data_IF_975085413140
#
_entry.id   IF_975085413140
#
_cell.length_a   1.000
_cell.length_b   1.000
_cell.length_c   1.000
_cell.angle_alpha   90.00
_cell.angle_beta   90.00
_cell.angle_gamma   90.00
#
_symmetry.space_group_name_H-M   'P 1'
#
loop_
_entity.id
_entity.type
_entity.pdbx_description
1 polymer ?
#
# COMPACT_ATOMS: atom_id res chain seq x y z
N UNK A 1 1.96 -7.07 0.44
CA UNK A 1 2.56 -5.78 -0.41
C UNK A 1 0.49 -5.15 -0.18
N UNK A 2 0.69 -4.00 -0.20
CA UNK A 2 -0.73 -3.34 -0.70
C UNK A 2 -0.74 -2.51 -2.10
N UNK A 3 -1.16 -2.88 -3.05
CA UNK A 3 -1.38 -1.81 -4.31
C UNK A 3 -2.35 -0.73 -4.16
N UNK A 4 -1.84 0.40 -4.82
CA UNK A 4 -2.83 1.76 -4.51
C UNK A 4 -2.81 2.34 -6.04
N UNK A 5 -4.20 2.19 -6.31
CA UNK A 5 -4.09 3.03 -7.87
C UNK A 5 -3.58 4.67 -7.45
N UNK A 6 -2.38 5.18 -8.30
CA UNK A 6 -2.55 6.44 -8.21
C UNK A 6 -3.58 7.01 -7.93
N UNK A 7 -3.83 8.02 -6.74
CA UNK A 7 -5.38 8.89 -6.37
C UNK A 7 -5.32 10.07 -6.89
N UNK A 8 -6.45 9.95 -7.63
CA UNK A 8 -5.95 11.94 -7.79
C UNK A 8 -7.28 12.47 -6.90
N UNK A 9 -7.62 12.05 -5.73
CA UNK A 9 -8.54 12.55 -4.84
C UNK A 9 -7.67 11.84 -3.21
N UNK A 10 -7.11 12.93 -2.51
CA UNK A 10 -6.15 12.31 -1.17
C UNK A 10 -7.63 12.19 0.15
N UNK A 11 -7.46 11.18 0.37
CA UNK A 11 -8.57 10.93 2.45
C UNK A 11 -7.22 11.67 3.08
N UNK A 12 -8.08 11.94 4.24
CA UNK A 12 -7.22 12.34 5.66
C UNK A 12 -5.79 11.35 5.82
N UNK A 13 -6.31 9.84 5.71
CA UNK A 13 -5.31 9.45 6.00
C UNK A 13 -4.23 8.78 4.49
N UNK A 14 -4.74 8.90 3.78
CA UNK A 14 -3.59 8.77 2.39
C UNK A 14 -2.82 9.52 2.17
N UNK A 15 -2.93 10.90 3.00
CA UNK A 15 -1.54 11.92 2.82
C UNK A 15 -0.62 11.22 3.50
N UNK A 16 -0.71 10.60 4.31
CA UNK A 16 0.41 10.44 5.42
C UNK A 16 1.13 8.83 4.54
N UNK A 17 0.43 7.99 3.38
CA UNK A 17 1.04 6.84 3.25
C UNK A 17 1.81 7.62 2.13
N UNK A 18 3.19 7.33 2.12
CA UNK A 18 4.36 7.54 1.41
C UNK A 18 4.48 6.17 0.33
N UNK A 19 5.01 6.35 -1.13
CA UNK A 19 4.73 5.29 -1.85
C UNK A 19 6.37 4.43 -1.66
N UNK A 20 6.04 3.34 -2.30
CA UNK A 20 7.30 2.18 -1.83
C UNK A 20 7.69 1.70 -0.75
N UNK A 21 7.16 2.73 0.57
CA UNK A 21 7.58 2.37 1.74
C UNK A 21 6.42 1.55 2.20
N UNK A 22 4.65 2.43 2.05
CA UNK A 22 3.69 2.00 2.77
C UNK A 22 2.64 0.85 1.67
N UNK A 23 2.85 1.02 0.52
CA UNK A 23 2.06 0.92 -0.52
C UNK A 23 2.95 1.03 -2.06
N UNK A 24 2.57 0.11 -2.91
CA UNK A 24 2.81 0.33 -4.63
C UNK A 24 2.30 0.82 -5.50
N UNK A 25 2.46 1.99 -5.63
CA UNK A 25 1.49 3.32 -6.70
C UNK A 25 1.20 2.04 -8.11
N UNK A 26 0.12 1.57 -8.54
CA UNK A 26 -0.16 1.59 -10.11
C UNK A 26 -0.47 2.77 -10.53
N UNK A 27 0.13 2.79 -11.88
CA UNK A 27 -0.64 3.75 -13.18
C UNK A 27 -2.31 3.35 -13.66
N UNK A 28 -3.12 4.58 -13.39
CA UNK A 28 -4.17 4.48 -14.10
C UNK A 28 -4.21 4.10 -15.50
N UNK A 29 -3.48 4.51 -16.27
CA UNK A 29 -3.33 4.46 -17.74
C UNK A 29 -2.82 2.95 -18.14
N UNK A 30 -2.00 2.84 -17.71
CA UNK A 30 -1.67 0.96 -17.52
C UNK A 30 -1.73 0.03 -16.53
N UNK A 31 -3.00 0.21 -15.72
CA UNK A 31 -3.00 -1.21 -14.83
C UNK A 31 -2.42 -2.55 -14.88
N UNK A 32 -2.56 -3.32 -15.70
CA UNK A 32 -2.35 -4.26 -16.15
C UNK A 32 -0.79 -4.84 -16.27
N UNK A 33 -0.41 -3.98 -17.04
CA UNK A 33 1.18 -3.66 -17.30
C UNK A 33 1.54 -2.91 -15.28
N UNK A 34 1.52 -2.62 -14.73
CA UNK A 34 1.64 -2.01 -14.01
C UNK A 34 1.70 -2.70 -12.55
N UNK A 35 0.64 -3.41 -12.35
CA UNK A 35 0.14 -4.95 -11.90
C UNK A 35 0.72 -5.66 -11.83
N UNK A 36 1.20 -5.98 -13.33
CA UNK A 36 2.11 -7.52 -13.05
C UNK A 36 3.66 -7.01 -12.93
N UNK A 37 3.74 -6.11 -13.43
CA UNK A 37 5.52 -5.30 -12.96
C UNK A 37 5.73 -5.57 -11.28
N UNK A 38 4.43 -5.24 -10.68
CA UNK A 38 4.46 -4.74 -9.27
C UNK A 38 4.53 -6.46 -8.62
N UNK A 39 3.81 -7.40 -9.29
CA UNK A 39 3.34 -8.63 -9.28
C UNK A 39 5.05 -9.19 -9.49
N UNK A 40 6.00 -9.67 -10.37
CA UNK A 40 6.76 -9.94 -10.71
C UNK A 40 8.22 -9.02 -9.77
N UNK A 41 8.23 -8.06 -9.45
CA UNK A 41 9.34 -7.75 -8.79
C UNK A 41 8.81 -8.55 -7.04
N UNK A 42 7.57 -8.19 -6.68
CA UNK A 42 7.41 -8.68 -5.38
C UNK A 42 7.78 -10.26 -5.26
N UNK A 43 7.46 -10.92 -6.05
CA UNK A 43 7.49 -12.17 -6.25
C UNK A 43 9.23 -12.69 -6.48
N UNK A 44 9.87 -11.82 -7.05
CA UNK A 44 11.58 -11.64 -7.54
C UNK A 44 11.96 -11.56 -5.90
N UNK A 45 11.07 -10.38 -5.55
CA UNK A 45 11.67 -9.58 -3.34
C UNK A 45 10.88 -9.56 -2.67
N UNK A 46 10.69 -11.17 -2.29
CA UNK A 46 9.20 -11.62 -1.86
C UNK A 46 9.04 -10.56 0.04
N UNK A 47 10.42 -10.57 0.65
CA UNK A 47 11.29 -9.74 1.94
C UNK A 47 10.59 -8.51 1.86
N UNK A 48 10.97 -7.67 0.96
CA UNK A 48 10.66 -6.28 0.18
C UNK A 48 9.31 -6.01 0.47
N UNK A 49 8.60 -6.96 -0.03
CA UNK A 49 7.01 -6.99 -0.16
C UNK A 49 6.23 -7.24 0.83
N UNK A 50 6.49 -7.61 1.88
CA UNK A 50 6.00 -8.13 3.06
C UNK A 50 6.68 -7.14 4.08
N UNK A 51 7.63 -6.18 3.83
CA UNK A 51 7.80 -5.19 4.77
C UNK A 51 7.24 -3.69 4.04
N UNK A 52 6.81 -3.52 3.29
CA UNK A 52 6.08 -2.83 2.52
C UNK A 52 4.39 -2.51 3.32
N UNK A 53 4.32 -4.57 2.77
CA UNK A 53 2.59 -4.43 3.44
C UNK A 53 2.52 -4.24 4.99
N UNK A 54 3.75 -4.66 5.58
CA UNK A 54 3.43 -4.43 6.97
C UNK A 54 3.57 -3.17 7.56
N UNK A 55 4.67 -2.24 7.10
CA UNK A 55 4.57 -0.78 7.00
C UNK A 55 3.66 0.41 6.52
N UNK A 56 2.78 -0.55 5.60
CA UNK A 56 1.11 0.12 5.16
C UNK A 56 0.38 -0.22 6.24
N UNK A 57 0.21 -1.72 6.84
CA UNK A 57 -0.88 -2.09 7.92
C UNK A 57 -0.51 -1.55 9.09
N UNK A 58 0.92 -0.86 9.86
CA UNK A 58 1.22 -0.49 10.73
C UNK A 58 0.66 1.22 10.65
N UNK A 59 0.81 1.77 9.79
CA UNK A 59 0.55 3.27 9.47
C UNK A 59 -1.04 3.43 9.70
N UNK A 60 -1.94 2.49 9.24
CA UNK A 60 -3.24 2.38 8.98
C UNK A 60 -3.71 2.05 10.68
N UNK A 61 -3.55 1.08 11.47
CA UNK A 61 -3.53 0.56 12.64
C UNK A 61 -3.44 2.32 13.72
N UNK A 62 -2.30 2.84 13.02
CA UNK A 62 -1.72 3.78 14.03
C UNK A 62 -2.95 5.18 14.09
N UNK A 63 -3.00 5.32 13.23
CA UNK A 63 -3.79 6.49 12.38
C UNK A 63 -5.52 6.46 12.27
N UNK A 64 -5.89 5.20 12.24
CA UNK A 64 -7.51 4.75 12.38
C UNK A 64 -8.01 3.85 13.95
N UNK A 65 -7.46 4.53 15.26
CA UNK A 65 -7.42 3.60 16.20
C UNK A 65 -8.85 3.24 16.33
N UNK A 66 -10.03 3.77 15.93
CA UNK A 66 -11.39 3.45 15.89
C UNK A 66 -11.58 2.16 15.38
N UNK A 67 -10.66 1.54 14.43
CA UNK A 67 -11.00 -0.13 13.77
C UNK A 67 -9.80 -0.94 14.92
N UNK A 68 -9.36 -0.48 15.52
CA UNK A 68 -8.39 -1.53 16.37
C UNK A 68 -9.09 -2.16 17.61
N UNK A 69 -10.36 -0.77 18.19
CA UNK A 69 -10.84 -1.17 19.40
C UNK A 69 -12.12 -2.24 18.77
N UNK A 70 -11.91 -2.89 17.63
CA UNK A 70 -13.40 -4.32 17.88
C UNK A 70 -12.74 -5.40 17.32
N UNK A 71 -11.27 -5.49 17.53
CA UNK A 71 -10.06 -6.71 17.37
C UNK A 71 -10.03 -7.33 18.98
N UNK A 72 -10.11 -6.80 20.24
CA UNK A 72 -9.86 -7.05 21.25
C UNK A 72 -10.78 -7.64 22.41
#
# INVERSE_FOLDING_TARGET
MALLINPHYYDFFTRSLLPTIHYWPINENDKCKSIKFAVDCGNKNAKKAQEIGKAGTKLVQEELPCFTLIVI
#
